data_IF_878664028285
#
_entry.id   IF_878664028285
#
_cell.length_a   1.000
_cell.length_b   1.000
_cell.length_c   1.000
_cell.angle_alpha   90.00
_cell.angle_beta   90.00
_cell.angle_gamma   90.00
#
_symmetry.space_group_name_H-M   'P 1'
#
loop_
_entity.id
_entity.type
_entity.pdbx_description
1 polymer ?
#
# COMPACT_ATOMS: atom_id res chain seq x y z
N UNK A 1 -6.89 -76.89 -15.92
CA UNK A 1 -6.45 -76.22 -14.99
C UNK A 1 -6.07 -74.94 -15.06
N UNK A 2 -7.00 -74.45 -15.01
CA UNK A 2 -7.30 -73.57 -13.67
C UNK A 2 -6.07 -73.07 -12.43
N UNK A 3 -6.02 -72.03 -12.23
CA UNK A 3 -6.98 -70.91 -11.86
C UNK A 3 -5.67 -69.67 -10.97
N UNK A 4 -5.93 -68.81 -11.30
CA UNK A 4 -5.29 -67.11 -10.26
C UNK A 4 -4.08 -66.71 -10.58
N UNK A 5 -4.22 -65.10 -10.97
CA UNK A 5 -4.86 -64.37 -10.62
C UNK A 5 -4.19 -63.39 -9.50
N UNK A 6 -3.17 -62.06 -10.45
CA UNK A 6 -3.27 -61.28 -9.62
C UNK A 6 -3.45 -59.97 -10.25
N UNK A 7 -3.98 -59.26 -10.12
CA UNK A 7 -4.12 -57.71 -10.99
C UNK A 7 -2.54 -56.76 -11.42
N UNK A 8 -2.97 -56.74 -12.84
CA UNK A 8 -2.27 -54.69 -13.02
C UNK A 8 -3.37 -54.08 -13.32
N UNK A 9 -3.37 -53.06 -12.40
CA UNK A 9 -4.37 -52.04 -12.83
C UNK A 9 -3.85 -51.27 -14.35
N UNK A 10 -4.62 -51.27 -14.92
CA UNK A 10 -4.50 -49.99 -16.05
C UNK A 10 -4.61 -48.36 -15.16
N UNK A 11 -3.38 -48.18 -15.28
CA UNK A 11 -3.19 -46.56 -15.40
C UNK A 11 -3.32 -46.08 -16.73
N UNK A 12 -4.77 -45.30 -16.86
CA UNK A 12 -5.10 -44.75 -18.06
C UNK A 12 -4.16 -43.34 -17.29
N UNK A 13 -3.29 -42.64 -18.37
CA UNK A 13 -2.73 -41.60 -17.77
C UNK A 13 -3.78 -40.70 -18.42
N UNK A 14 -4.41 -39.94 -18.69
CA UNK A 14 -5.11 -39.04 -18.76
C UNK A 14 -4.21 -37.31 -18.47
N UNK A 15 -3.44 -37.38 -19.94
CA UNK A 15 -2.75 -36.41 -20.11
C UNK A 15 -3.92 -34.95 -20.00
N UNK A 16 -4.00 -34.29 -18.87
CA UNK A 16 -4.47 -32.89 -18.56
C UNK A 16 -2.61 -32.34 -19.31
N UNK A 17 -2.84 -31.82 -20.27
CA UNK A 17 -1.87 -30.91 -20.53
C UNK A 17 -2.61 -29.43 -19.87
N UNK A 18 -2.20 -29.03 -18.36
CA UNK A 18 -3.07 -28.04 -18.03
C UNK A 18 -1.84 -26.60 -18.53
N UNK A 19 -2.66 -26.19 -19.59
CA UNK A 19 -1.92 -25.05 -20.40
C UNK A 19 -2.18 -24.42 -18.82
N UNK A 20 -0.74 -23.72 -18.22
CA UNK A 20 -1.46 -22.60 -17.53
C UNK A 20 -2.17 -21.53 -18.37
N UNK A 21 -3.16 -21.09 -17.50
CA UNK A 21 -4.09 -20.03 -17.97
C UNK A 21 -3.79 -19.14 -17.49
N UNK A 22 -2.74 -18.58 -17.91
CA UNK A 22 -2.04 -16.71 -18.06
C UNK A 22 -3.69 -16.33 -17.97
N UNK A 23 -4.39 -15.70 -16.53
CA UNK A 23 -5.12 -14.74 -16.22
C UNK A 23 -4.64 -13.19 -16.74
N UNK A 24 -5.17 -13.02 -18.18
CA UNK A 24 -4.62 -11.64 -17.85
C UNK A 24 -5.52 -10.92 -16.97
N UNK A 25 -4.98 -10.01 -15.93
CA UNK A 25 -5.80 -9.21 -15.29
C UNK A 25 -6.22 -8.25 -15.87
N UNK A 26 -7.33 -8.60 -16.38
CA UNK A 26 -7.96 -7.46 -16.93
C UNK A 26 -8.92 -6.89 -16.03
N UNK A 27 -8.68 -5.36 -16.08
CA UNK A 27 -9.31 -4.18 -16.00
C UNK A 27 -10.70 -4.12 -16.11
N UNK A 28 -11.14 -5.01 -15.95
CA UNK A 28 -12.84 -4.78 -16.44
C UNK A 28 -13.45 -5.08 -15.93
N UNK A 29 -13.48 -4.30 -14.77
CA UNK A 29 -15.39 -3.74 -14.73
C UNK A 29 -14.88 -2.84 -13.78
N UNK A 30 -15.67 -1.56 -14.18
CA UNK A 30 -15.77 -0.18 -13.73
C UNK A 30 -16.87 0.02 -12.56
N UNK A 31 -16.26 -0.36 -11.32
CA UNK A 31 -17.14 0.45 -10.32
C UNK A 31 -17.21 1.54 -10.03
N UNK A 32 -18.07 1.75 -9.31
CA UNK A 32 -18.33 3.49 -8.61
C UNK A 32 -17.15 3.43 -8.10
N UNK A 33 -16.49 4.93 -8.74
CA UNK A 33 -14.76 4.80 -7.28
C UNK A 33 -13.82 4.82 -7.94
N UNK A 34 -13.64 3.71 -9.08
CA UNK A 34 -12.43 3.62 -10.12
C UNK A 34 -11.66 4.68 -10.54
N UNK A 35 -12.33 6.23 -10.48
CA UNK A 35 -11.80 7.14 -11.01
C UNK A 35 -11.40 8.06 -9.36
N UNK A 36 -11.23 7.53 -8.49
CA UNK A 36 -11.03 8.32 -7.16
C UNK A 36 -10.33 7.20 -6.22
N UNK A 37 -8.82 7.43 -6.84
CA UNK A 37 -7.59 6.69 -6.26
C UNK A 37 -6.92 7.21 -4.72
N UNK A 38 -6.65 6.79 -3.63
CA UNK A 38 -5.67 6.78 -3.05
C UNK A 38 -5.22 5.83 -2.98
N UNK A 39 -3.56 6.43 -3.23
CA UNK A 39 -2.46 5.72 -2.64
C UNK A 39 -1.98 5.39 -1.24
N UNK A 40 -2.58 4.62 -0.56
CA UNK A 40 -1.44 4.41 0.93
C UNK A 40 -0.34 3.63 1.04
N UNK A 41 0.88 4.37 1.77
CA UNK A 41 2.11 3.63 1.86
C UNK A 41 1.59 2.72 3.24
N UNK A 42 2.45 1.80 3.08
CA UNK A 42 2.76 0.62 3.62
C UNK A 42 3.28 0.78 5.39
N UNK A 43 4.50 0.67 4.87
CA UNK A 43 5.19 0.95 6.12
C UNK A 43 5.40 2.55 6.56
N UNK A 44 5.82 2.66 8.02
CA UNK A 44 5.44 3.69 8.88
C UNK A 44 4.10 4.25 9.36
N UNK A 45 2.86 3.46 7.86
CA UNK A 45 1.58 4.48 7.66
C UNK A 45 0.44 3.73 8.41
N UNK A 46 0.98 2.39 8.01
CA UNK A 46 -0.54 1.28 8.12
C UNK A 46 0.50 0.28 9.05
N UNK A 47 1.39 0.23 8.72
CA UNK A 47 2.44 -0.83 9.82
C UNK A 47 3.44 -0.07 10.60
N UNK A 48 3.63 0.10 11.64
CA UNK A 48 4.47 0.80 12.43
C UNK A 48 5.48 -0.07 12.67
N UNK A 49 6.81 0.45 12.18
CA UNK A 49 8.07 -0.04 11.61
C UNK A 49 9.46 0.38 12.76
N UNK A 50 8.93 1.11 13.32
CA UNK A 50 9.49 2.25 14.60
C UNK A 50 10.68 0.97 15.64
N UNK A 51 10.13 -0.22 16.06
CA UNK A 51 10.88 -0.87 16.60
C UNK A 51 12.25 -1.86 15.91
N UNK A 52 11.99 -1.30 14.32
CA UNK A 52 12.80 -2.02 13.17
C UNK A 52 13.91 -0.98 12.62
N UNK A 53 13.36 0.38 13.16
CA UNK A 53 14.55 1.54 12.38
C UNK A 53 16.21 1.30 12.35
N UNK A 54 16.22 0.28 13.80
CA UNK A 54 17.42 -0.18 13.82
C UNK A 54 18.38 -0.61 12.81
N UNK A 55 17.71 -1.57 12.37
CA UNK A 55 18.19 -2.01 11.19
C UNK A 55 18.77 -0.95 9.68
N UNK A 56 18.01 0.07 9.72
CA UNK A 56 18.83 1.14 9.00
C UNK A 56 20.00 1.20 9.12
N UNK A 57 20.39 0.96 10.53
CA UNK A 57 21.97 1.55 10.72
C UNK A 57 23.20 0.09 9.88
N UNK A 58 22.53 -1.14 9.65
CA UNK A 58 23.30 -1.97 9.33
C UNK A 58 24.04 -1.71 7.79
N UNK A 59 25.39 -2.29 7.59
CA UNK A 59 25.70 -1.96 6.25
C UNK A 59 24.60 -2.29 5.03
N UNK A 60 24.97 -1.88 4.04
CA UNK A 60 23.82 -1.43 3.08
C UNK A 60 23.43 -3.07 2.21
N UNK A 61 24.59 -4.09 2.19
CA UNK A 61 24.17 -5.43 1.78
C UNK A 61 22.89 -5.95 2.72
N UNK A 62 22.96 -5.72 3.71
CA UNK A 62 22.37 -6.79 4.78
C UNK A 62 20.81 -5.52 5.54
N UNK A 63 20.83 -4.75 5.53
CA UNK A 63 19.89 -3.56 5.74
C UNK A 63 18.55 -3.84 5.09
N UNK A 64 18.72 -4.08 3.84
CA UNK A 64 17.52 -4.66 3.42
C UNK A 64 16.40 -6.00 3.41
N UNK A 65 17.74 -6.71 3.23
CA UNK A 65 16.76 -7.90 3.88
C UNK A 65 16.28 -8.32 4.77
N UNK A 66 17.41 -7.61 6.19
CA UNK A 66 16.42 -7.21 7.28
C UNK A 66 15.67 -6.43 7.91
N UNK A 67 15.12 -5.17 6.99
CA UNK A 67 14.10 -4.37 7.26
C UNK A 67 12.93 -5.06 6.87
N UNK A 68 13.19 -5.70 5.99
CA UNK A 68 11.69 -6.48 5.05
C UNK A 68 11.30 -7.53 5.61
N UNK A 69 12.15 -7.98 6.39
CA UNK A 69 12.07 -9.43 7.24
C UNK A 69 10.68 -9.15 8.73
N UNK A 70 11.10 -8.17 8.55
CA UNK A 70 10.40 -7.90 10.30
C UNK A 70 8.43 -7.17 9.39
N UNK A 71 8.15 -7.34 8.79
CA UNK A 71 6.79 -6.96 8.28
C UNK A 71 5.97 -7.64 9.43
N UNK A 72 6.09 -8.56 9.38
CA UNK A 72 5.53 -9.71 10.15
C UNK A 72 4.93 -9.85 11.54
N UNK A 73 6.11 -9.20 12.08
CA UNK A 73 6.13 -8.65 13.37
C UNK A 73 6.16 -7.28 13.62
N UNK A 74 5.58 -6.49 12.24
CA UNK A 74 4.93 -5.15 12.60
C UNK A 74 3.57 -4.94 13.52
N UNK A 75 3.88 -4.33 14.48
CA UNK A 75 2.29 -3.84 14.81
C UNK A 75 1.78 -2.94 14.14
N UNK A 76 0.57 -2.71 14.59
CA UNK A 76 -0.51 -1.99 13.75
C UNK A 76 -0.61 -0.41 14.01
N UNK A 77 -0.24 0.92 13.21
CA UNK A 77 -0.41 1.84 13.26
C UNK A 77 -1.97 2.30 13.47
N UNK A 78 -2.41 2.41 14.42
CA UNK A 78 -3.94 2.62 14.87
C UNK A 78 -4.68 4.19 13.97
N UNK A 79 -4.06 5.01 13.35
CA UNK A 79 -3.78 6.15 12.62
C UNK A 79 -4.19 5.81 11.56
N UNK A 80 -3.02 4.96 10.95
CA UNK A 80 -3.19 4.10 9.20
C UNK A 80 -4.49 3.75 9.30
N UNK A 81 -4.70 2.50 10.51
CA UNK A 81 -5.76 1.82 10.28
C UNK A 81 -7.24 2.32 10.12
N UNK A 82 -7.50 3.47 11.14
CA UNK A 82 -8.54 4.14 10.60
C UNK A 82 -8.60 4.79 9.31
N UNK A 83 -7.61 5.13 8.77
CA UNK A 83 -7.37 6.15 7.71
C UNK A 83 -8.08 5.08 6.51
N UNK A 84 -6.99 4.02 6.20
CA UNK A 84 -7.45 3.02 5.44
C UNK A 84 -8.66 2.66 5.45
N UNK A 85 -9.80 2.61 6.66
CA UNK A 85 -11.06 2.31 6.49
C UNK A 85 -11.65 3.67 5.99
N UNK A 86 -11.69 4.32 6.84
CA UNK A 86 -12.24 5.77 6.38
C UNK A 86 -12.32 5.74 5.13
N UNK A 87 -10.72 5.95 4.20
CA UNK A 87 -10.72 6.15 2.63
C UNK A 87 -11.97 4.70 1.51
N UNK A 88 -11.67 3.46 1.98
CA UNK A 88 -13.13 2.84 1.32
C UNK A 88 -14.38 3.11 2.11
N UNK A 89 -14.58 3.18 3.32
CA UNK A 89 -15.93 3.86 3.64
C UNK A 89 -16.39 5.40 2.99
N UNK A 90 -15.45 6.16 2.25
CA UNK A 90 -15.74 7.22 1.69
C UNK A 90 -15.87 7.39 0.37
N UNK A 91 -15.66 5.70 0.06
CA UNK A 91 -15.99 5.36 -1.85
C UNK A 91 -14.61 5.63 -2.66
N UNK A 92 -13.80 5.55 -1.92
CA UNK A 92 -12.34 5.92 -2.96
C UNK A 92 -12.09 4.71 -2.94
N UNK A 93 -11.45 4.38 -3.89
CA UNK A 93 -10.80 3.12 -4.42
C UNK A 93 -9.06 3.11 -3.46
N UNK A 94 -9.07 2.75 -2.39
CA UNK A 94 -7.81 2.50 -1.85
C UNK A 94 -6.79 0.96 -2.58
N UNK A 95 -5.45 1.94 -2.78
CA UNK A 95 -4.15 0.55 -3.00
C UNK A 95 -3.43 1.45 -1.89
N UNK A 96 -2.94 0.08 -1.65
CA UNK A 96 -1.71 -0.02 -0.89
C UNK A 96 -0.31 0.26 -1.95
N UNK A 97 0.73 1.04 -1.33
CA UNK A 97 1.98 1.02 -1.90
C UNK A 97 2.90 0.88 -0.75
N UNK A 98 4.03 0.21 -1.16
CA UNK A 98 5.43 0.03 -0.68
C UNK A 98 6.27 -0.21 -1.20
N UNK A 99 7.93 0.56 -1.01
CA UNK A 99 8.88 0.29 -1.73
C UNK A 99 9.60 -1.13 -1.27
N UNK A 100 8.90 -2.05 -0.57
CA UNK A 100 9.68 -3.31 -0.51
C UNK A 100 9.17 -4.41 -1.65
N UNK A 101 10.11 -5.39 -2.37
CA UNK A 101 10.52 -5.43 -3.31
C UNK A 101 9.28 -6.22 -3.81
N UNK A 102 8.91 -7.18 -4.90
CA UNK A 102 7.57 -8.01 -5.11
C UNK A 102 7.63 -9.51 -4.97
N UNK A 103 8.76 -9.85 -4.06
CA UNK A 103 8.57 -11.42 -3.60
C UNK A 103 8.01 -11.25 -2.08
N UNK A 104 7.75 -9.57 -1.45
CA UNK A 104 7.19 -9.64 -0.25
C UNK A 104 5.80 -9.37 -0.86
N UNK A 105 5.32 -9.39 -1.45
CA UNK A 105 3.56 -9.07 -1.79
C UNK A 105 3.24 -10.13 -1.01
N UNK A 106 2.94 -11.68 -1.40
CA UNK A 106 2.09 -12.56 -0.81
C UNK A 106 2.16 -12.28 1.07
N UNK A 107 3.39 -11.75 1.30
CA UNK A 107 3.24 -11.82 3.26
C UNK A 107 3.03 -10.35 3.23
N UNK A 108 3.40 -9.40 2.74
CA UNK A 108 2.19 -8.44 2.63
C UNK A 108 0.97 -8.13 2.61
N UNK A 109 0.39 -8.95 1.80
CA UNK A 109 -1.01 -9.32 1.61
C UNK A 109 -1.47 -9.56 2.91
N UNK A 110 -0.96 -11.14 3.17
CA UNK A 110 -1.39 -11.77 4.71
C UNK A 110 -1.55 -10.83 5.95
N UNK A 111 -0.40 -10.01 6.08
CA UNK A 111 -0.05 -8.94 6.96
C UNK A 111 -1.48 -8.30 7.11
N UNK A 112 -1.86 -7.65 5.84
CA UNK A 112 -3.00 -6.50 5.74
C UNK A 112 -4.61 -7.22 6.32
N UNK A 113 -4.31 -8.66 5.89
CA UNK A 113 -5.75 -9.67 5.96
C UNK A 113 -5.30 -10.12 7.50
N UNK A 114 -4.52 -10.79 8.60
CA UNK A 114 -4.13 -11.25 9.87
C UNK A 114 -4.50 -10.03 10.28
N UNK A 115 -4.18 -8.58 10.50
CA UNK A 115 -4.70 -7.26 11.04
C UNK A 115 -6.14 -6.77 10.81
N UNK A 116 -7.05 -7.33 10.28
CA UNK A 116 -8.64 -6.68 9.25
C UNK A 116 -8.41 -5.36 8.89
N UNK A 117 -7.25 -5.15 8.09
CA UNK A 117 -7.22 -3.91 6.94
C UNK A 117 -8.03 -4.44 5.73
N UNK A 118 -8.59 -3.48 5.32
CA UNK A 118 -9.64 -3.33 4.09
C UNK A 118 -8.57 -3.99 3.00
N UNK A 119 -9.26 -4.65 2.55
CA UNK A 119 -8.17 -5.48 1.39
C UNK A 119 -7.65 -4.68 -0.05
N UNK A 120 -7.82 -3.72 -0.31
CA UNK A 120 -8.17 -2.44 -1.26
C UNK A 120 -8.07 -3.37 -2.28
N UNK A 121 -8.14 -2.64 -3.64
CA UNK A 121 -8.34 -2.56 -5.11
C UNK A 121 -7.12 -3.52 -5.10
N UNK A 122 -5.79 -2.64 -5.14
CA UNK A 122 -4.08 -3.35 -5.07
C UNK A 122 -3.02 -3.12 -4.44
N UNK A 123 -2.02 -3.97 -4.20
CA UNK A 123 -0.82 -3.76 -3.77
C UNK A 123 -0.12 -3.52 -4.82
N UNK A 124 0.43 -2.18 -4.50
CA UNK A 124 2.45 -1.99 -5.30
C UNK A 124 3.39 -2.01 -5.21
N UNK A 125 4.18 -2.99 -5.35
CA UNK A 125 5.62 -3.04 -4.35
C UNK A 125 6.25 -2.99 -5.91
N UNK A 126 8.04 -2.60 -5.33
CA UNK A 126 8.86 -2.18 -6.30
C UNK A 126 8.79 -3.57 -7.42
N UNK A 127 8.94 -2.51 -8.38
CA UNK A 127 8.76 -3.02 -9.47
C UNK A 127 10.08 -4.30 -9.67
N UNK A 128 9.94 -5.31 -10.21
CA UNK A 128 11.39 -6.02 -10.81
C UNK A 128 12.32 -5.52 -11.91
N UNK A 129 11.76 -4.75 -12.49
CA UNK A 129 12.14 -3.52 -13.77
C UNK A 129 13.23 -2.87 -12.94
N UNK A 130 12.75 -2.35 -12.17
CA UNK A 130 13.39 -0.72 -11.10
C UNK A 130 14.92 -1.67 -10.69
N UNK A 131 15.50 -0.66 -10.76
CA UNK A 131 16.79 -1.13 -10.13
C UNK A 131 16.98 -0.95 -8.46
N UNK A 132 17.86 -1.66 -7.74
CA UNK A 132 17.91 -1.55 -6.19
C UNK A 132 18.58 -0.76 -6.14
N UNK A 133 19.10 0.60 -6.58
CA UNK A 133 19.88 1.49 -6.08
C UNK A 133 18.88 3.06 -6.50
N UNK A 134 17.46 2.49 -7.46
CA UNK A 134 16.45 3.14 -7.17
C UNK A 134 16.08 3.66 -5.82
N UNK A 135 15.50 5.02 -5.62
CA UNK A 135 15.18 5.68 -4.74
C UNK A 135 13.79 5.35 -4.47
N UNK A 136 13.81 5.24 -3.01
CA UNK A 136 11.85 5.29 -2.58
C UNK A 136 11.39 6.04 -3.37
N UNK A 137 11.38 7.87 -3.60
CA UNK A 137 10.76 8.73 -4.50
C UNK A 137 10.63 8.12 -6.05
N UNK A 138 11.66 7.69 -6.32
CA UNK A 138 11.79 6.65 -7.74
C UNK A 138 10.41 5.80 -7.87
N UNK A 139 10.04 4.58 -6.84
CA UNK A 139 9.85 3.69 -6.67
C UNK A 139 7.75 4.37 -6.44
N UNK A 140 8.11 5.04 -5.59
CA UNK A 140 6.32 5.67 -5.33
C UNK A 140 5.55 6.63 -6.53
N UNK A 141 6.97 7.29 -7.03
CA UNK A 141 6.45 8.03 -8.03
C UNK A 141 5.94 6.92 -9.78
N UNK A 142 6.57 5.88 -9.46
CA UNK A 142 6.14 4.85 -10.29
C UNK A 142 4.58 4.31 -10.33
N UNK A 143 4.07 4.63 -8.97
CA UNK A 143 3.29 3.73 -8.39
C UNK A 143 2.20 5.09 -9.05
N UNK A 144 2.65 6.39 -8.44
CA UNK A 144 1.19 7.43 -8.54
C UNK A 144 1.51 7.58 -10.19
N UNK A 145 2.37 7.30 -11.30
CA UNK A 145 2.30 7.32 -13.05
C UNK A 145 1.16 6.02 -13.09
N UNK A 146 1.42 4.54 -12.67
CA UNK A 146 0.75 4.11 -13.04
C UNK A 146 -0.75 4.38 -12.74
N UNK A 147 -1.21 4.84 -12.00
CA UNK A 147 -3.08 5.60 -11.38
C UNK A 147 -2.84 6.64 -12.83
N UNK A 148 -2.17 7.47 -12.70
CA UNK A 148 -2.13 8.62 -13.85
C UNK A 148 -1.91 8.81 -15.44
N UNK A 149 -1.69 7.58 -15.44
CA UNK A 149 -1.78 6.98 -16.97
C UNK A 149 -2.87 6.65 -17.58
N UNK A 150 -3.75 5.86 -16.71
CA UNK A 150 -5.40 5.82 -17.33
C UNK A 150 -6.11 6.73 -16.89
N UNK A 151 -5.66 8.03 -15.91
CA UNK A 151 -6.53 9.26 -16.11
C UNK A 151 -5.72 10.45 -15.53
N UNK A 152 -5.02 11.42 -15.34
CA UNK A 152 -4.48 12.47 -14.86
C UNK A 152 -5.20 12.44 -13.52
N UNK A 153 -6.76 12.79 -13.43
CA UNK A 153 -7.38 13.27 -12.12
C UNK A 153 -7.96 12.34 -11.28
N UNK A 154 -7.30 10.69 -11.55
CA UNK A 154 -8.04 9.54 -10.68
C UNK A 154 -7.12 9.99 -9.39
N UNK A 155 -5.78 10.18 -9.51
CA UNK A 155 -5.03 10.28 -8.26
C UNK A 155 -5.59 11.22 -7.45
N UNK A 156 -6.55 11.16 -6.25
CA UNK A 156 -6.58 11.79 -5.30
C UNK A 156 -6.05 11.69 -3.82
N UNK A 157 -5.05 11.51 -3.67
CA UNK A 157 -4.11 10.99 -2.54
C UNK A 157 -2.68 10.24 -2.52
N UNK A 158 -2.18 10.46 -2.47
CA UNK A 158 -0.69 9.69 -2.02
C UNK A 158 -0.41 10.05 -0.98
N UNK A 159 -0.58 8.95 0.05
CA UNK A 159 -0.22 9.21 1.21
C UNK A 159 0.76 8.58 2.20
N UNK A 160 1.42 9.15 2.80
CA UNK A 160 2.86 8.90 2.77
C UNK A 160 3.24 9.30 4.45
N UNK A 161 4.66 8.83 4.95
CA UNK A 161 4.72 8.88 6.46
C UNK A 161 6.04 9.83 6.22
N UNK A 162 7.15 9.63 5.16
CA UNK A 162 8.35 10.62 4.83
C UNK A 162 7.89 11.79 4.35
N UNK A 163 7.92 12.85 5.40
CA UNK A 163 7.80 14.34 4.75
C UNK A 163 8.94 14.17 3.97
N UNK A 164 10.11 14.62 3.74
CA UNK A 164 10.71 14.64 2.07
C UNK A 164 9.88 13.70 1.00
N UNK A 165 9.32 12.69 0.97
CA UNK A 165 8.69 12.32 -0.34
C UNK A 165 7.89 13.18 -0.22
N UNK A 166 6.65 13.37 0.54
CA UNK A 166 5.73 14.04 0.54
C UNK A 166 5.53 15.62 -0.12
N UNK A 167 6.39 16.73 0.56
CA UNK A 167 6.88 17.67 -0.55
C UNK A 167 7.56 17.52 -1.69
N UNK A 168 8.66 16.30 -1.66
CA UNK A 168 9.14 16.48 -3.05
C UNK A 168 7.55 16.15 -3.88
N UNK A 169 6.97 15.34 -4.00
CA UNK A 169 5.89 14.87 -4.69
C UNK A 169 4.56 16.30 -4.65
N UNK A 170 4.54 16.61 -3.78
CA UNK A 170 3.94 18.24 -3.25
C UNK A 170 4.26 18.82 -4.86
N UNK A 171 5.30 19.61 -4.19
CA UNK A 171 6.03 20.20 -5.63
C UNK A 171 6.05 19.95 -6.98
N UNK A 172 5.81 18.66 -7.00
CA UNK A 172 5.43 18.16 -8.81
C UNK A 172 4.00 18.41 -8.83
N UNK A 173 2.84 18.89 -8.23
CA UNK A 173 1.75 19.20 -8.38
C UNK A 173 1.08 17.56 -8.25
N UNK A 174 1.97 16.70 -7.54
CA UNK A 174 1.17 15.51 -7.16
C UNK A 174 0.21 15.36 -5.67
N UNK A 175 -0.92 15.00 -4.87
CA UNK A 175 -1.72 15.73 -4.56
C UNK A 175 -1.31 14.46 -3.30
N UNK A 176 0.22 14.87 -2.60
CA UNK A 176 0.51 14.06 -1.73
C UNK A 176 0.30 14.71 -0.50
N UNK A 177 0.06 13.72 0.72
CA UNK A 177 -0.38 13.92 2.20
C UNK A 177 0.94 13.71 2.85
N UNK A 178 1.12 14.32 4.00
CA UNK A 178 1.72 13.38 4.96
C UNK A 178 -0.02 12.69 6.09
N UNK A 179 0.70 11.23 6.44
CA UNK A 179 -0.20 10.96 7.35
C UNK A 179 -0.15 11.22 8.49
N UNK A 180 0.39 12.06 9.19
CA UNK A 180 0.15 12.71 10.48
C UNK A 180 -0.76 14.01 10.18
N UNK A 181 -0.37 14.54 9.48
CA UNK A 181 -1.59 15.93 8.78
C UNK A 181 -3.10 15.11 8.55
N UNK A 182 -3.26 14.05 8.27
CA UNK A 182 -4.60 13.30 8.47
C UNK A 182 -5.48 12.12 9.58
N UNK A 183 -4.04 11.95 10.78
CA UNK A 183 -4.54 11.59 11.89
C UNK A 183 -6.11 12.07 12.28
N UNK A 184 -6.72 11.49 12.99
CA UNK A 184 -7.84 12.16 13.90
C UNK A 184 -8.36 12.87 13.13
N UNK A 185 -8.85 13.12 11.55
CA UNK A 185 -9.75 14.41 10.33
C UNK A 185 -11.02 13.10 10.90
N UNK A 186 -12.24 13.69 10.91
CA UNK A 186 -13.33 13.07 10.88
C UNK A 186 -13.59 12.85 9.00
N UNK A 187 -14.32 11.77 8.85
CA UNK A 187 -14.59 11.54 7.30
C UNK A 187 -15.09 12.58 6.74
N UNK A 188 -15.60 13.76 7.23
CA UNK A 188 -16.38 14.93 6.20
C UNK A 188 -14.83 15.36 5.66
N UNK A 189 -14.08 16.00 6.67
CA UNK A 189 -13.09 16.76 6.31
C UNK A 189 -11.69 15.84 5.34
N UNK A 190 -11.63 14.58 5.85
CA UNK A 190 -10.82 13.77 5.28
C UNK A 190 -11.48 13.74 3.51
N UNK A 191 -12.69 13.45 3.14
CA UNK A 191 -13.15 13.53 2.19
C UNK A 191 -13.03 15.35 1.17
N UNK A 192 -13.17 16.37 2.05
CA UNK A 192 -12.92 17.19 1.57
C UNK A 192 -11.03 17.83 1.22
N UNK A 193 -10.32 17.07 2.08
CA UNK A 193 -9.08 16.94 1.39
C UNK A 193 -8.82 15.84 0.11
N UNK A 194 -9.44 14.57 -0.14
CA UNK A 194 -9.09 14.53 -1.02
C UNK A 194 -10.02 14.58 -2.22
N UNK A 195 -10.75 15.28 -1.72
CA UNK A 195 -11.80 16.10 -3.20
C UNK A 195 -10.41 17.31 -3.81
N UNK A 196 -9.99 17.45 -2.97
CA UNK A 196 -9.06 18.95 -3.36
C UNK A 196 -9.81 20.35 -2.71
N UNK A 197 -11.00 19.64 -2.11
CA UNK A 197 -11.98 21.46 -1.66
C UNK A 197 -11.16 22.09 -0.60
N UNK A 198 -10.27 21.26 0.18
CA UNK A 198 -9.65 21.82 1.39
C UNK A 198 -8.14 21.48 1.82
N UNK A 199 -6.91 22.21 2.49
CA UNK A 199 -6.20 21.13 2.45
C UNK A 199 -5.60 20.97 3.64
N UNK A 200 -5.32 19.89 3.76
CA UNK A 200 -4.62 19.36 4.87
C UNK A 200 -4.25 20.09 6.22
N UNK A 201 -4.82 19.58 7.54
CA UNK A 201 -4.02 20.54 8.29
C UNK A 201 -2.21 20.66 8.31
N UNK A 202 -1.22 21.34 8.32
CA UNK A 202 0.13 20.77 8.43
C UNK A 202 0.23 21.17 9.97
N UNK A 203 1.07 19.99 10.17
CA UNK A 203 0.98 19.60 12.06
C UNK A 203 2.26 20.53 13.13
N UNK A 204 2.49 21.26 12.13
CA UNK A 204 2.84 23.09 12.52
C UNK A 204 1.86 24.03 12.71
N UNK A 205 0.28 23.70 12.94
CA UNK A 205 -0.37 24.64 13.16
C UNK A 205 -0.74 24.40 14.54
N UNK A 206 -0.53 22.94 15.67
CA UNK A 206 -1.12 22.67 16.91
C UNK A 206 0.01 23.57 18.05
N UNK A 207 0.77 24.56 18.42
CA UNK A 207 1.44 24.44 19.23
C UNK A 207 1.22 26.41 19.32
N UNK A 208 0.19 26.90 19.10
CA UNK A 208 -0.46 27.88 19.06
C UNK A 208 -1.71 28.19 19.47
N UNK A 209 -2.56 27.64 20.60
CA UNK A 209 -4.28 27.82 21.24
C UNK A 209 -3.80 27.08 22.46
N UNK A 210 -3.06 27.48 23.48
CA UNK A 210 -3.52 26.97 25.20
C UNK A 210 -2.23 28.15 25.42
N UNK A 211 -2.34 29.07 25.05
CA UNK A 211 -2.60 30.22 26.50
C UNK A 211 -3.16 31.92 26.48
N UNK A 212 -4.70 31.86 26.43
CA UNK A 212 -5.27 33.51 26.68
C UNK A 212 -6.17 32.81 27.38
N UNK A 213 -6.46 32.89 28.42
CA UNK A 213 -7.75 33.25 29.64
C UNK A 213 -7.03 32.83 31.07
N UNK A 214 -6.18 34.20 31.72
CA UNK A 214 -6.23 34.50 32.51
C UNK A 214 -5.62 36.22 32.95
N UNK A 215 -7.09 36.57 33.05
CA UNK A 215 -6.85 38.13 33.81
C UNK A 215 -7.86 39.09 32.95
#
# INVERSE_FOLDING_TARGET
MDIMNTGKVEWTQRGITMARQRHPHKYTRRGPGDDRVVLLDVDGVVADMSMFEHELARPAAARWPASFSHLADAEVNASGFDLAWAIEGLGFTLVYSTTRPDHTHAGTRAWLTDHDLPAGRALLCRPQTMAWSSTAAEVKRSHCRLVRRQHPQWLRGFVDDEAPIVDHFAGEGLPALLAADLAGLGSRALGQVFDGTEQAPTAAQHHTSITSNSA
#
